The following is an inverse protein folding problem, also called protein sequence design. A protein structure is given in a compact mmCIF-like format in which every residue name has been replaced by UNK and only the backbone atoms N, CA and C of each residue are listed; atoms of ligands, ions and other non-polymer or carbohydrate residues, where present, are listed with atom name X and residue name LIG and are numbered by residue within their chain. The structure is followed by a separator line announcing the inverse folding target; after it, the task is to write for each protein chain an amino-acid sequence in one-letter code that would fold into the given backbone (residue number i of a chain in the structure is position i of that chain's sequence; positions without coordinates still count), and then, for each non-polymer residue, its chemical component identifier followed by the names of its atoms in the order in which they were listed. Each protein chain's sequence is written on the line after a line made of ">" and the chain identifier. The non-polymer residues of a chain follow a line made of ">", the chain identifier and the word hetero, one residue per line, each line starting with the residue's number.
data_IF_252202751733
#
_entry.id   IF_252202751733
#
_cell.length_a   1.000
_cell.length_b   1.000
_cell.length_c   1.000
_cell.angle_alpha   90.00
_cell.angle_beta   90.00
_cell.angle_gamma   90.00
#
_symmetry.space_group_name_H-M   'P 1'
#
loop_
_entity.id
_entity.type
_entity.pdbx_description
1 polymer ?
#
# COMPACT_ATOMS: atom_id res chain seq x y z
N UNK A 1 -14.50 -39.00 46.21
CA UNK A 1 -15.06 -38.47 45.22
C UNK A 1 -15.70 -37.08 45.15
N UNK A 2 -15.19 -36.41 45.98
CA UNK A 2 -15.55 -34.87 46.36
C UNK A 2 -14.54 -34.28 45.70
N UNK A 3 -13.22 -34.73 45.63
CA UNK A 3 -11.80 -33.53 45.22
C UNK A 3 -11.91 -33.80 44.00
N UNK A 4 -12.63 -35.00 42.98
CA UNK A 4 -12.33 -35.29 41.45
C UNK A 4 -13.47 -34.42 40.88
N UNK A 5 -14.85 -34.08 42.13
CA UNK A 5 -16.14 -33.37 41.56
C UNK A 5 -15.62 -31.70 41.52
N UNK A 6 -14.50 -31.06 42.21
CA UNK A 6 -14.13 -29.89 42.45
C UNK A 6 -13.11 -29.30 41.63
N UNK A 7 -12.57 -30.24 40.70
CA UNK A 7 -11.60 -30.14 39.56
C UNK A 7 -12.11 -30.03 38.17
N UNK A 8 -13.52 -30.68 38.57
CA UNK A 8 -13.89 -31.20 37.10
C UNK A 8 -15.13 -29.28 37.42
N UNK A 9 -15.73 -29.04 37.62
CA UNK A 9 -16.11 -27.98 37.89
C UNK A 9 -15.22 -26.53 37.48
N UNK A 10 -14.21 -26.49 38.46
CA UNK A 10 -13.06 -25.85 38.09
C UNK A 10 -12.54 -25.67 36.36
N UNK A 11 -12.32 -27.15 35.66
CA UNK A 11 -11.73 -27.14 34.38
C UNK A 11 -13.24 -26.54 33.41
N UNK A 12 -14.39 -26.80 34.20
CA UNK A 12 -15.34 -26.14 33.53
C UNK A 12 -15.79 -24.85 33.44
N UNK A 13 -15.85 -24.09 34.55
CA UNK A 13 -14.81 -22.34 34.84
C UNK A 13 -14.03 -21.88 33.74
N UNK A 14 -13.12 -23.00 33.34
CA UNK A 14 -11.74 -22.47 33.18
C UNK A 14 -12.25 -22.41 31.16
N UNK A 15 -13.18 -23.55 30.33
CA UNK A 15 -13.15 -23.78 29.50
C UNK A 15 -14.28 -22.97 29.09
N UNK A 16 -15.24 -22.41 29.99
CA UNK A 16 -16.22 -21.04 29.60
C UNK A 16 -15.11 -19.43 29.48
N UNK A 17 -14.70 -19.53 30.13
CA UNK A 17 -14.07 -18.13 30.15
C UNK A 17 -12.92 -18.20 28.56
N UNK A 18 -12.65 -19.08 27.70
CA UNK A 18 -12.31 -19.46 26.84
C UNK A 18 -12.54 -19.10 25.26
N UNK A 19 -13.71 -18.87 25.38
CA UNK A 19 -15.16 -18.09 24.17
C UNK A 19 -15.10 -16.84 23.97
N UNK A 20 -14.75 -15.73 24.91
CA UNK A 20 -15.08 -14.51 25.20
C UNK A 20 -14.13 -13.21 24.41
N UNK A 21 -13.63 -13.82 23.30
CA UNK A 21 -12.34 -12.64 22.57
C UNK A 21 -13.05 -12.76 21.56
N UNK A 22 -13.74 -13.24 20.47
CA UNK A 22 -13.86 -13.62 19.68
C UNK A 22 -14.45 -12.50 17.99
N UNK A 23 -15.81 -11.71 18.86
CA UNK A 23 -16.76 -10.78 18.73
C UNK A 23 -16.06 -9.16 18.70
N UNK A 24 -15.35 -9.00 19.38
CA UNK A 24 -14.88 -7.89 19.59
C UNK A 24 -13.62 -7.45 18.50
N UNK A 25 -13.12 -8.94 18.25
CA UNK A 25 -12.10 -8.14 16.68
C UNK A 25 -12.58 -8.07 15.42
N UNK A 26 -14.31 -7.73 15.19
CA UNK A 26 -14.93 -7.41 13.99
C UNK A 26 -15.88 -6.17 14.29
N UNK A 27 -15.07 -5.38 14.93
CA UNK A 27 -16.18 -4.19 15.53
C UNK A 27 -16.25 -2.54 14.24
N UNK A 28 -17.04 -2.71 13.52
CA UNK A 28 -17.19 -1.54 12.86
C UNK A 28 -16.55 -0.51 13.30
N UNK A 29 -15.54 0.36 12.26
CA UNK A 29 -15.31 1.46 13.13
C UNK A 29 -16.08 2.45 13.56
N UNK A 30 -15.57 2.95 14.80
CA UNK A 30 -16.46 4.00 15.64
C UNK A 30 -16.52 5.59 14.69
N UNK A 31 -15.35 5.67 14.37
CA UNK A 31 -15.52 7.18 13.68
C UNK A 31 -16.34 6.65 12.48
N UNK A 32 -17.52 8.04 12.38
CA UNK A 32 -18.21 7.77 10.95
C UNK A 32 -17.82 8.59 9.77
N UNK A 33 -16.77 9.01 9.81
CA UNK A 33 -15.49 9.01 8.72
C UNK A 33 -14.68 8.43 8.36
N UNK A 34 -14.76 7.41 8.98
CA UNK A 34 -13.85 6.09 8.51
C UNK A 34 -14.86 4.77 7.59
N UNK A 35 -14.43 4.80 6.37
CA UNK A 35 -14.75 4.17 5.57
C UNK A 35 -14.29 2.10 5.31
N UNK A 36 -15.24 1.64 5.87
CA UNK A 36 -14.93 -0.10 5.49
C UNK A 36 -14.45 -0.19 4.22
N UNK A 37 -13.78 -1.69 3.55
CA UNK A 37 -13.57 -2.08 2.77
C UNK A 37 -14.90 -2.64 2.13
N UNK A 38 -16.09 -2.77 2.84
CA UNK A 38 -17.48 -3.15 1.97
C UNK A 38 -18.19 -1.49 1.26
N UNK A 39 -17.83 -0.51 2.38
CA UNK A 39 -18.21 0.58 2.02
C UNK A 39 -17.77 0.94 0.70
N UNK A 40 -16.46 1.11 0.51
CA UNK A 40 -15.58 1.35 -0.68
C UNK A 40 -16.07 0.30 -1.74
N UNK A 41 -16.57 -1.10 -1.77
CA UNK A 41 -16.97 -1.88 -2.68
C UNK A 41 -18.21 -1.98 -2.67
N UNK A 42 -18.93 -1.12 -2.39
CA UNK A 42 -20.48 -1.77 -1.96
C UNK A 42 -21.32 -1.41 -3.65
N UNK A 43 -20.70 -0.84 -4.28
CA UNK A 43 -21.07 -0.55 -5.87
C UNK A 43 -20.20 0.11 -7.01
N UNK A 44 -20.32 -0.08 -8.45
CA UNK A 44 -19.90 -0.08 -9.37
C UNK A 44 -18.96 1.60 -9.07
N UNK A 45 -19.73 2.33 -8.59
CA UNK A 45 -19.74 4.04 -8.44
C UNK A 45 -18.40 4.29 -7.53
N UNK A 46 -18.68 2.91 -6.54
CA UNK A 46 -17.52 3.32 -5.15
C UNK A 46 -15.97 2.77 -5.62
N UNK A 47 -16.49 1.56 -6.46
CA UNK A 47 -15.28 1.08 -6.68
C UNK A 47 -14.58 1.80 -8.34
N UNK A 48 -15.00 2.49 -9.02
CA UNK A 48 -14.57 3.79 -9.76
C UNK A 48 -13.93 4.65 -8.82
N UNK A 49 -14.58 5.01 -8.04
CA UNK A 49 -13.61 5.98 -7.23
C UNK A 49 -12.65 5.51 -6.17
N UNK A 50 -12.31 3.76 -6.08
CA UNK A 50 -10.96 3.13 -5.72
C UNK A 50 -10.33 3.08 -6.68
N UNK A 51 -10.60 2.56 -8.00
CA UNK A 51 -9.52 2.43 -9.30
C UNK A 51 -8.91 3.74 -9.55
N UNK A 52 -9.47 5.37 -9.31
CA UNK A 52 -9.08 6.59 -8.95
C UNK A 52 -7.67 6.53 -8.18
N UNK A 53 -7.87 5.93 -6.90
CA UNK A 53 -7.01 6.40 -6.12
C UNK A 53 -5.46 5.34 -6.28
N UNK A 54 -5.97 4.14 -7.80
CA UNK A 54 -4.85 3.43 -7.70
C UNK A 54 -4.00 4.74 -8.92
N UNK A 55 -4.80 5.03 -9.42
CA UNK A 55 -3.83 6.62 -10.76
C UNK A 55 -2.96 7.47 -9.63
N UNK A 56 -3.72 7.95 -9.07
CA UNK A 56 -3.89 8.75 -7.72
C UNK A 56 -2.53 8.92 -6.30
N UNK A 57 -2.26 7.40 -6.32
CA UNK A 57 -0.84 7.24 -5.80
C UNK A 57 0.25 7.09 -6.74
N UNK A 58 0.48 7.02 -8.21
CA UNK A 58 1.46 7.64 -9.06
C UNK A 58 1.39 9.03 -9.19
N UNK A 59 0.63 9.55 -8.69
CA UNK A 59 0.66 11.13 -9.09
C UNK A 59 0.59 11.74 -8.05
N UNK A 60 0.64 11.60 -6.93
CA UNK A 60 0.20 11.93 -5.34
C UNK A 60 1.01 11.87 -3.95
N UNK A 61 1.65 11.92 -3.02
CA UNK A 61 2.51 11.60 -2.73
C UNK A 61 1.67 11.32 -1.09
N UNK A 62 0.14 12.10 -1.35
CA UNK A 62 -0.54 11.23 0.19
C UNK A 62 -1.93 12.58 -0.23
N UNK A 63 -2.88 12.40 0.46
CA UNK A 63 -4.35 12.33 0.39
C UNK A 63 -4.21 14.15 0.52
N UNK A 64 -3.80 14.43 1.43
CA UNK A 64 -3.98 15.86 1.04
C UNK A 64 -3.01 16.87 0.21
N UNK A 65 -2.48 16.65 -0.51
CA UNK A 65 -1.36 16.88 -1.81
C UNK A 65 0.04 17.21 -0.71
N UNK A 66 0.44 18.34 -1.47
CA UNK A 66 2.40 18.14 -1.33
C UNK A 66 2.28 18.75 0.33
N UNK A 67 1.08 19.18 1.04
CA UNK A 67 1.55 20.14 2.04
C UNK A 67 0.89 19.11 3.25
N UNK A 68 0.33 18.33 2.87
CA UNK A 68 -0.64 16.47 4.14
C UNK A 68 0.60 15.70 4.10
N UNK A 69 0.12 14.89 4.60
CA UNK A 69 0.88 13.99 5.61
C UNK A 69 1.45 12.96 4.08
N UNK A 70 2.14 12.72 4.14
CA UNK A 70 2.94 11.35 3.19
C UNK A 70 2.00 10.32 3.16
N UNK A 71 2.11 9.13 2.03
CA UNK A 71 1.50 8.08 1.98
C UNK A 71 2.86 7.11 2.35
N UNK A 72 3.81 7.43 2.34
CA UNK A 72 4.74 6.82 3.00
C UNK A 72 5.59 7.36 4.09
N UNK A 73 5.42 6.84 5.21
CA UNK A 73 6.16 7.20 6.40
C UNK A 73 7.43 7.27 6.17
N UNK A 74 8.10 8.19 7.27
CA UNK A 74 10.02 8.56 7.72
C UNK A 74 10.14 9.19 6.36
N UNK A 75 9.54 9.53 5.60
CA UNK A 75 10.11 9.68 4.10
C UNK A 75 9.50 11.76 3.60
N UNK A 76 10.33 12.55 3.24
CA UNK A 76 9.97 13.80 3.27
C UNK A 76 9.24 13.58 2.41
N UNK A 77 7.99 14.35 2.24
CA UNK A 77 6.66 14.49 1.04
C UNK A 77 7.02 15.00 -0.04
N UNK A 78 7.85 15.88 -0.18
CA UNK A 78 8.13 16.64 -1.32
C UNK A 78 8.47 15.25 -2.44
N UNK A 79 9.84 14.68 -1.90
CA UNK A 79 10.26 13.92 -2.90
C UNK A 79 9.89 12.85 -2.77
N UNK A 80 8.63 11.96 -2.44
CA UNK A 80 8.39 10.31 -2.54
C UNK A 80 7.05 10.67 -3.28
N UNK A 81 6.92 11.41 -4.79
CA UNK A 81 5.76 11.44 -5.55
C UNK A 81 6.72 10.52 -6.99
N UNK A 82 5.78 9.47 -7.32
CA UNK A 82 6.34 8.59 -8.14
C UNK A 82 7.37 8.99 -9.65
N UNK A 83 6.60 10.28 -10.25
CA UNK A 83 7.68 10.43 -11.77
C UNK A 83 8.71 11.52 -11.47
N UNK A 84 8.81 11.75 -9.81
CA UNK A 84 10.11 12.71 -9.56
C UNK A 84 11.11 11.62 -8.92
N UNK A 85 11.03 10.21 -8.16
CA UNK A 85 11.60 9.75 -8.38
C UNK A 85 12.14 8.46 -9.45
N UNK A 86 11.20 8.16 -10.23
CA UNK A 86 11.74 7.64 -11.37
C UNK A 86 12.30 8.55 -12.21
N UNK A 87 12.45 9.89 -12.36
CA UNK A 87 13.34 10.82 -13.00
C UNK A 87 14.27 10.61 -12.68
N UNK A 88 14.88 11.10 -10.96
CA UNK A 88 15.84 11.11 -10.67
C UNK A 88 16.45 9.77 -10.27
N UNK A 89 16.27 8.34 -9.89
CA UNK A 89 16.52 7.08 -10.23
C UNK A 89 17.15 7.27 -11.62
N UNK A 90 17.08 7.03 -12.73
CA UNK A 90 17.16 7.16 -14.15
C UNK A 90 17.77 8.18 -14.87
N UNK A 91 17.99 9.26 -14.26
CA UNK A 91 18.63 10.50 -15.02
C UNK A 91 20.25 11.03 -14.38
N UNK A 92 19.74 10.83 -12.77
CA UNK A 92 20.96 11.49 -12.21
C UNK A 92 21.80 10.03 -11.88
N UNK A 93 21.59 9.59 -12.04
CA UNK A 93 22.38 8.33 -12.17
C UNK A 93 23.68 8.26 -13.66
N UNK A 94 23.09 9.34 -14.41
CA UNK A 94 23.60 9.39 -15.62
C UNK A 94 24.65 10.76 -15.94
N UNK A 95 24.90 10.91 -17.45
CA UNK A 95 25.80 12.01 -17.37
C UNK A 95 24.66 12.90 -18.32
N UNK A 96 23.54 12.45 -17.95
CA UNK A 96 22.50 13.65 -19.13
C UNK A 96 21.80 15.07 -18.20
N UNK A 97 22.00 14.42 -16.38
CA UNK A 97 21.63 15.07 -15.57
C UNK A 97 22.53 15.63 -14.36
N UNK A 98 22.17 17.04 -13.85
CA UNK A 98 23.46 17.21 -12.50
C UNK A 98 22.39 17.97 -11.54
N UNK A 99 22.26 17.89 -10.53
CA UNK A 99 21.62 18.07 -9.40
C UNK A 99 22.13 19.23 -8.94
N UNK A 100 21.51 20.45 -8.95
CA UNK A 100 21.39 21.80 -8.09
C UNK A 100 21.13 22.00 -7.32
N UNK A 101 20.81 21.24 -6.20
CA UNK A 101 20.94 20.93 -5.11
C UNK A 101 20.95 20.21 -4.30
N UNK A 102 21.00 20.01 -2.64
CA UNK A 102 21.48 19.21 -1.65
C UNK A 102 20.59 18.37 -1.10
N UNK A 103 19.02 18.19 -1.30
CA UNK A 103 18.56 17.04 -0.89
C UNK A 103 19.33 16.09 -0.54
N UNK A 104 19.13 15.30 0.45
CA UNK A 104 19.81 14.51 1.19
C UNK A 104 19.42 13.20 0.05
N UNK A 105 20.88 11.75 0.08
CA UNK A 105 20.42 11.04 -1.46
C UNK A 105 20.73 11.55 -2.65
N UNK A 106 20.73 12.48 -3.25
CA UNK A 106 20.64 13.80 -4.42
C UNK A 106 21.85 13.30 -4.88
N UNK A 107 23.12 14.22 -4.08
CA UNK A 107 24.27 14.01 -4.36
C UNK A 107 25.05 12.48 -4.75
N UNK A 108 24.45 11.18 -3.78
CA UNK A 108 25.20 10.05 -3.69
C UNK A 108 24.62 9.61 -5.57
N UNK A 109 23.27 9.77 -5.97
CA UNK A 109 23.01 9.46 -7.21
C UNK A 109 23.54 9.82 -8.05
N UNK A 110 23.63 11.67 -8.26
CA UNK A 110 24.87 11.88 -9.31
C UNK A 110 25.97 11.52 -9.29
N UNK A 111 26.71 11.04 -7.62
CA UNK A 111 28.47 10.74 -7.55
C UNK A 111 28.42 9.19 -7.90
N UNK A 112 27.23 8.48 -8.44
CA UNK A 112 27.36 7.03 -8.43
C UNK A 112 27.65 6.35 -7.21
N UNK A 113 27.61 6.58 -5.89
CA UNK A 113 27.95 5.76 -5.45
C UNK A 113 26.97 5.55 -3.84
N UNK A 114 25.75 5.41 -4.50
CA UNK A 114 24.48 5.21 -3.98
C UNK A 114 24.74 3.47 -3.17
N UNK A 115 23.39 3.29 -2.19
CA UNK A 115 23.73 2.29 -1.50
C UNK A 115 21.95 1.65 -1.41
N UNK A 116 21.33 0.61 -0.93
CA UNK A 116 20.20 0.13 -1.03
C UNK A 116 19.28 0.94 0.06
N UNK A 117 20.33 1.83 1.19
CA UNK A 117 19.73 2.93 1.76
C UNK A 117 19.43 4.33 1.57
N UNK A 118 19.13 4.45 0.34
CA UNK A 118 19.33 5.99 -0.45
C UNK A 118 17.89 6.00 -0.15
N UNK A 119 17.63 7.31 0.11
CA UNK A 119 16.49 7.50 0.55
C UNK A 119 15.53 8.00 -0.89
N UNK A 120 15.80 7.92 -2.18
CA UNK A 120 15.03 8.17 -3.13
C UNK A 120 14.98 6.90 -3.85
N UNK A 121 15.69 5.88 -3.57
CA UNK A 121 15.98 4.40 -3.99
C UNK A 121 14.29 3.60 -3.15
N UNK A 122 14.76 3.72 -1.51
CA UNK A 122 14.20 3.07 -0.35
C UNK A 122 12.27 3.82 -0.58
N UNK A 123 12.42 5.08 -1.11
CA UNK A 123 10.98 5.60 -1.10
C UNK A 123 10.28 5.44 -2.40
N UNK A 124 11.18 4.49 -3.48
CA UNK A 124 10.51 4.57 -4.98
C UNK A 124 9.78 3.01 -4.75
N UNK A 125 11.29 2.05 -3.77
CA UNK A 125 10.38 1.07 -3.94
C UNK A 125 9.16 0.74 -2.89
N UNK A 126 8.98 1.35 -1.44
CA UNK A 126 7.74 1.80 -0.61
C UNK A 126 6.71 2.38 -1.49
N UNK A 127 7.01 3.08 -2.40
CA UNK A 127 5.74 3.74 -3.44
C UNK A 127 5.29 2.64 -4.24
N UNK A 128 6.11 1.71 -5.34
CA UNK A 128 5.97 0.80 -6.19
C UNK A 128 5.09 -0.31 -5.40
N UNK A 129 5.71 -0.94 -4.14
CA UNK A 129 5.26 -2.15 -3.12
C UNK A 129 3.56 -1.89 -2.34
N UNK A 130 3.08 -0.60 -2.45
CA UNK A 130 2.27 0.14 -2.07
C UNK A 130 1.19 -0.24 -2.96
N UNK A 131 1.83 0.38 -4.58
CA UNK A 131 0.62 0.65 -5.51
C UNK A 131 0.62 -1.03 -5.99
N UNK A 132 1.20 -1.82 -5.72
CA UNK A 132 1.04 -3.48 -5.84
C UNK A 132 -0.13 -4.26 -5.10
N UNK A 133 0.20 -3.50 -3.66
CA UNK A 133 -0.87 -4.03 -2.61
C UNK A 133 -2.26 -3.52 -3.00
N UNK A 134 -2.10 -2.16 -3.39
CA UNK A 134 -3.74 -1.26 -3.86
C UNK A 134 -4.33 -2.08 -5.18
N UNK A 135 -3.20 -2.26 -5.99
CA UNK A 135 -3.98 -3.03 -7.34
C UNK A 135 -4.49 -4.64 -6.83
N UNK A 136 -3.92 -5.19 -5.62
CA UNK A 136 -4.70 -6.71 -5.62
C UNK A 136 -5.65 -6.65 -4.76
N UNK A 137 -5.80 -5.48 -3.28
CA UNK A 137 -6.94 -5.48 -2.74
C UNK A 137 -8.34 -4.80 -4.09
N UNK A 138 -7.31 -3.64 -4.73
CA UNK A 138 -9.07 -3.76 -5.86
C UNK A 138 -9.33 -4.90 -6.41
N UNK A 139 -8.53 -5.93 -6.95
CA UNK A 139 -8.78 -6.88 -8.15
C UNK A 139 -9.71 -7.98 -7.24
N UNK A 140 -9.25 -8.35 -5.98
CA UNK A 140 -9.86 -9.06 -5.10
C UNK A 140 -11.32 -8.58 -4.82
N UNK A 141 -11.59 -7.18 -4.34
CA UNK A 141 -12.96 -6.80 -3.60
C UNK A 141 -13.63 -6.37 -5.70
N UNK A 142 -13.20 -5.50 -6.08
CA UNK A 142 -13.97 -5.65 -6.93
C UNK A 142 -14.79 -7.05 -7.66
N UNK A 143 -13.69 -7.85 -7.95
CA UNK A 143 -14.71 -9.18 -8.46
C UNK A 143 -15.92 -10.09 -7.39
N UNK A 144 -16.26 -9.30 -6.68
CA UNK A 144 -17.20 -9.38 -5.72
C UNK A 144 -18.76 -8.92 -6.53
N UNK A 145 -18.38 -7.61 -7.32
CA UNK A 145 -19.85 -6.84 -7.42
C UNK A 145 -19.79 -7.97 -8.90
N UNK A 146 -20.75 -7.67 -9.41
CA UNK A 146 -21.38 -7.69 -10.48
C UNK A 146 -22.06 -6.94 -11.54
N UNK A 147 -21.41 -5.69 -11.08
CA UNK A 147 -21.84 -4.78 -12.15
C UNK A 147 -21.43 -4.54 -13.72
N UNK A 148 -21.64 -4.62 -14.62
CA UNK A 148 -21.23 -5.06 -16.32
C UNK A 148 -19.52 -3.85 -16.44
N UNK A 149 -19.67 -3.00 -15.76
CA UNK A 149 -18.35 -1.72 -15.99
C UNK A 149 -16.65 -2.55 -15.50
N UNK A 150 -17.26 -3.43 -13.87
CA UNK A 150 -16.28 -4.00 -12.99
C UNK A 150 -15.35 -4.73 -13.73
N UNK A 151 -15.64 -5.24 -14.88
CA UNK A 151 -14.48 -6.03 -15.64
C UNK A 151 -13.62 -5.07 -16.24
N UNK A 152 -14.18 -3.95 -16.64
CA UNK A 152 -13.26 -2.91 -16.97
C UNK A 152 -12.13 -2.62 -16.01
N UNK A 153 -12.53 -2.29 -14.92
CA UNK A 153 -12.00 -1.59 -13.67
C UNK A 153 -11.01 -2.60 -13.13
N UNK A 154 -11.25 -3.93 -13.37
CA UNK A 154 -10.62 -4.98 -13.02
C UNK A 154 -9.26 -5.15 -14.07
N UNK A 155 -9.26 -5.01 -15.62
CA UNK A 155 -8.26 -4.73 -16.21
C UNK A 155 -7.76 -4.04 -16.27
N UNK A 156 -7.88 -2.70 -15.84
CA UNK A 156 -7.38 -1.27 -15.42
C UNK A 156 -6.27 -1.60 -14.55
N UNK A 157 -6.59 -2.39 -13.03
CA UNK A 157 -5.75 -2.60 -12.07
C UNK A 157 -4.78 -3.89 -12.37
N UNK A 158 -4.94 -4.63 -12.94
CA UNK A 158 -4.26 -5.58 -13.79
C UNK A 158 -2.98 -4.60 -14.67
N UNK A 159 -3.08 -4.29 -15.05
CA UNK A 159 -2.44 -3.43 -16.11
C UNK A 159 -1.48 -1.80 -14.72
N UNK A 160 -2.01 -1.73 -14.10
CA UNK A 160 -1.44 -0.69 -13.31
C UNK A 160 -0.46 -1.49 -12.28
N UNK A 161 -1.19 -2.10 -11.89
CA UNK A 161 -0.24 -3.48 -11.36
C UNK A 161 1.05 -4.57 -12.17
N UNK A 162 1.15 -4.98 -13.27
CA UNK A 162 2.19 -5.04 -14.73
C UNK A 162 3.07 -3.99 -14.48
N UNK A 163 2.80 -2.98 -14.89
CA UNK A 163 3.31 -1.44 -15.01
C UNK A 163 3.96 -1.04 -13.87
N UNK A 164 3.34 -1.60 -12.55
CA UNK A 164 4.23 -1.59 -11.20
C UNK A 164 5.37 -2.24 -11.15
N UNK A 165 5.38 -3.39 -11.56
CA UNK A 165 6.07 -4.31 -11.53
C UNK A 165 6.88 -4.58 -12.56
N UNK A 166 6.73 -4.10 -13.73
CA UNK A 166 7.88 -3.53 -14.20
C UNK A 166 8.64 -2.84 -13.81
N UNK A 167 8.47 -1.46 -13.32
CA UNK A 167 9.50 -0.55 -12.52
C UNK A 167 10.46 -1.11 -11.83
N UNK A 168 9.33 -2.01 -10.77
CA UNK A 168 9.75 -2.88 -9.53
C UNK A 168 11.09 -3.44 -10.53
N UNK A 169 11.23 -4.41 -11.37
CA UNK A 169 12.18 -5.14 -11.65
C UNK A 169 12.89 -4.76 -12.58
N UNK A 170 12.65 -3.44 -13.50
CA UNK A 170 13.93 -2.69 -14.03
C UNK A 170 14.68 -2.02 -12.83
N UNK A 171 14.15 -1.18 -11.75
CA UNK A 171 14.66 -0.54 -10.88
C UNK A 171 15.50 -1.61 -9.44
N UNK A 172 15.21 -2.83 -9.31
CA UNK A 172 15.20 -3.47 -8.28
C UNK A 172 15.57 -5.48 -8.84
N UNK A 173 15.42 -5.56 -9.93
CA UNK A 173 15.75 -6.78 -10.37
C UNK A 173 14.93 -7.79 -9.43
N UNK A 174 15.73 -8.63 -8.80
CA UNK A 174 14.37 -9.31 -8.24
C UNK A 174 13.61 -8.66 -6.95
N UNK A 175 12.52 -9.10 -7.51
CA UNK A 175 11.18 -8.17 -6.22
C UNK A 175 10.39 -9.51 -6.26
N UNK A 176 9.46 -9.73 -4.83
CA UNK A 176 8.89 -10.49 -4.34
C UNK A 176 7.71 -10.35 -5.44
N UNK A 177 7.05 -11.77 -6.01
CA UNK A 177 5.99 -11.46 -6.63
C UNK A 177 4.83 -11.75 -5.69
N UNK A 178 3.55 -10.77 -5.59
CA UNK A 178 2.28 -10.70 -4.61
C UNK A 178 1.06 -10.44 -5.66
N UNK A 179 0.09 -11.50 -5.69
CA UNK A 179 -1.15 -11.43 -6.37
C UNK A 179 -2.50 -11.75 -5.66
#
# INVERSE_FOLDING_TARGET
>A
MQQKFKYLIVIMLFSLGAISCHEDLNQSPIDPDSFTEEDVFSNAAEAQGALAKLYASLALTGQQGPAGQADIQDIDEGFSQYSRMLFNLNELTTDHAVVGWGDAGLPDLHGLYWSGSNDFSEAMYYRLAQEVSFCNSFITNAAKLTDEEIASYIAEARFLRAFTYYNLLDLYGNVPLVT
#
